data_IF_397714563344
#
_entry.id   IF_397714563344
#
_cell.length_a   1.000
_cell.length_b   1.000
_cell.length_c   1.000
_cell.angle_alpha   90.00
_cell.angle_beta   90.00
_cell.angle_gamma   90.00
#
_symmetry.space_group_name_H-M   'P 1'
#
loop_
_entity.id
_entity.type
_entity.pdbx_description
1 polymer ?
#
# COMPACT_ATOMS: atom_id res chain seq x y z
N UNK A 1 18.17 11.10 57.08
CA UNK A 1 17.46 10.02 56.31
C UNK A 1 15.98 11.17 55.99
N UNK A 2 15.53 11.13 54.50
CA UNK A 2 14.76 11.30 54.09
C UNK A 2 15.14 10.90 52.22
N UNK A 3 14.43 9.76 51.75
CA UNK A 3 14.35 9.87 50.38
C UNK A 3 12.90 10.23 50.01
N UNK A 4 12.81 11.33 48.84
CA UNK A 4 11.95 12.11 48.25
C UNK A 4 11.58 10.65 47.03
N UNK A 5 10.69 10.26 47.17
CA UNK A 5 10.29 9.52 45.45
C UNK A 5 10.36 10.15 44.85
N UNK A 6 10.71 10.14 43.18
CA UNK A 6 10.39 10.59 42.18
C UNK A 6 8.88 9.19 41.56
N UNK A 7 8.34 9.78 41.29
CA UNK A 7 6.95 8.71 40.45
C UNK A 7 6.72 9.48 39.25
N UNK A 8 7.18 8.88 37.83
CA UNK A 8 7.06 9.53 36.63
C UNK A 8 5.56 9.74 36.36
N UNK A 9 5.81 11.31 35.60
CA UNK A 9 4.62 11.78 34.79
C UNK A 9 4.39 11.03 33.63
N UNK A 10 4.17 9.76 33.13
CA UNK A 10 3.66 9.20 31.77
C UNK A 10 2.10 8.64 31.14
N UNK A 11 1.37 9.38 31.86
CA UNK A 11 0.01 8.86 31.79
C UNK A 11 -1.06 9.91 31.53
N UNK A 12 -0.68 10.80 30.20
CA UNK A 12 -1.38 11.69 30.04
C UNK A 12 -1.26 12.23 28.77
N UNK A 13 -1.06 11.49 27.59
CA UNK A 13 -0.97 12.07 26.16
C UNK A 13 -1.92 11.20 25.44
N UNK A 14 -2.68 10.36 25.33
CA UNK A 14 -3.62 9.15 24.64
C UNK A 14 -4.67 9.63 24.67
N UNK A 15 -5.62 10.66 25.01
CA UNK A 15 -6.60 10.86 25.61
C UNK A 15 -7.15 12.50 24.93
N UNK A 16 -6.39 12.98 24.30
CA UNK A 16 -6.55 14.38 22.96
C UNK A 16 -6.82 14.52 21.49
N UNK A 17 -6.74 13.11 21.13
CA UNK A 17 -7.11 13.05 19.62
C UNK A 17 -8.69 12.55 19.10
N UNK A 18 -9.73 12.54 20.26
CA UNK A 18 -11.16 11.96 19.76
C UNK A 18 -12.03 13.15 20.04
N UNK A 19 -11.67 14.53 20.05
CA UNK A 19 -12.29 15.93 20.48
C UNK A 19 -12.03 17.01 19.25
N UNK A 20 -11.22 16.43 18.30
CA UNK A 20 -11.44 17.97 17.41
C UNK A 20 -12.53 17.54 16.13
N UNK A 21 -13.60 18.17 16.60
CA UNK A 21 -14.94 17.89 15.46
C UNK A 21 -15.00 18.60 14.57
N UNK A 22 -15.42 17.62 13.35
CA UNK A 22 -15.00 17.75 11.79
C UNK A 22 -16.96 18.21 11.65
N UNK A 23 -17.14 19.38 11.74
CA UNK A 23 -18.12 20.30 11.43
C UNK A 23 -18.22 20.83 10.08
N UNK A 24 -17.98 20.24 9.01
CA UNK A 24 -18.69 20.15 7.55
C UNK A 24 -19.39 19.72 6.77
N UNK A 25 -20.57 21.08 7.03
CA UNK A 25 -22.04 20.34 6.35
C UNK A 25 -21.30 19.67 5.23
N UNK A 26 -22.97 18.23 4.23
CA UNK A 26 -22.45 18.06 3.18
C UNK A 26 -23.17 19.06 2.47
N UNK A 27 -22.48 19.38 1.19
CA UNK A 27 -22.60 19.97 -0.31
C UNK A 27 -23.35 19.18 -0.86
N UNK A 28 -24.67 19.30 -1.34
CA UNK A 28 -25.43 18.46 -1.91
C UNK A 28 -24.61 18.40 -3.37
N UNK A 29 -24.52 17.43 -3.62
CA UNK A 29 -24.23 17.58 -5.62
C UNK A 29 -24.93 16.73 -5.94
N UNK A 30 -25.42 17.42 -6.55
CA UNK A 30 -26.67 16.79 -7.42
C UNK A 30 -26.24 16.42 -8.68
N UNK A 31 -26.37 14.61 -8.75
CA UNK A 31 -25.94 13.97 -9.88
C UNK A 31 -26.81 13.74 -11.01
N UNK A 32 -26.85 14.79 -12.29
CA UNK A 32 -27.49 14.55 -13.44
C UNK A 32 -26.96 13.51 -14.07
N UNK A 33 -27.43 12.41 -14.15
CA UNK A 33 -27.10 11.27 -15.22
C UNK A 33 -27.69 10.95 -16.44
N UNK A 34 -26.75 11.21 -17.50
CA UNK A 34 -27.05 11.20 -18.58
C UNK A 34 -27.22 9.65 -19.22
N UNK A 35 -28.01 9.62 -20.30
CA UNK A 35 -28.06 7.85 -20.62
C UNK A 35 -26.96 7.89 -21.51
N UNK A 36 -26.27 6.60 -21.29
CA UNK A 36 -24.70 5.67 -21.89
C UNK A 36 -25.60 5.39 -23.18
N UNK A 37 -25.34 5.50 -24.41
CA UNK A 37 -25.89 4.77 -25.47
C UNK A 37 -24.13 3.70 -25.32
N UNK A 38 -24.76 2.67 -25.33
CA UNK A 38 -23.99 1.29 -25.65
C UNK A 38 -23.59 0.86 -26.79
N UNK A 39 -22.07 1.26 -27.44
CA UNK A 39 -21.43 1.51 -28.91
C UNK A 39 -20.23 0.18 -29.18
N UNK A 40 -20.90 -1.03 -29.34
CA UNK A 40 -20.47 -2.17 -29.39
C UNK A 40 -18.94 -2.31 -30.21
N UNK A 41 -17.91 -2.98 -29.65
CA UNK A 41 -16.49 -2.69 -30.16
C UNK A 41 -16.48 -3.34 -31.31
N UNK A 42 -15.93 -3.35 -32.56
CA UNK A 42 -15.85 -3.46 -33.66
C UNK A 42 -14.46 -4.26 -33.69
N UNK A 43 -14.46 -5.82 -34.59
CA UNK A 43 -13.33 -6.70 -34.00
C UNK A 43 -11.56 -5.86 -34.97
N UNK A 44 -11.03 -5.83 -34.31
CA UNK A 44 -9.43 -5.21 -34.84
C UNK A 44 -8.57 -6.03 -35.98
N UNK A 45 -8.81 -5.33 -37.15
CA UNK A 45 -8.02 -6.24 -38.45
C UNK A 45 -6.92 -7.15 -38.01
N UNK A 46 -6.82 -8.12 -39.12
CA UNK A 46 -5.74 -9.01 -38.67
C UNK A 46 -4.34 -8.61 -39.33
N UNK A 47 -3.30 -8.73 -38.83
CA UNK A 47 -1.90 -8.04 -39.57
C UNK A 47 -1.85 -8.97 -40.89
N UNK A 48 -1.22 -8.56 -41.32
CA UNK A 48 -1.23 -9.33 -43.64
C UNK A 48 0.49 -9.09 -42.91
N UNK A 49 0.68 -10.38 -43.48
CA UNK A 49 2.49 -10.67 -43.58
C UNK A 49 3.28 -9.68 -44.46
N UNK A 50 4.40 -9.39 -43.60
CA UNK A 50 5.62 -8.66 -44.12
C UNK A 50 6.55 -9.28 -45.27
N UNK A 51 6.30 -8.23 -46.48
CA UNK A 51 7.55 -8.82 -47.11
C UNK A 51 8.78 -8.73 -47.00
N UNK A 52 9.68 -9.99 -47.17
CA UNK A 52 10.93 -9.98 -46.97
C UNK A 52 11.39 -9.68 -48.10
N UNK A 53 12.57 -8.56 -47.67
CA UNK A 53 13.72 -8.24 -48.74
C UNK A 53 14.78 -8.42 -48.35
N UNK A 54 15.96 -8.00 -49.29
CA UNK A 54 17.07 -9.29 -49.53
C UNK A 54 18.10 -9.50 -48.09
N UNK A 55 19.27 -10.22 -48.34
CA UNK A 55 20.31 -10.57 -48.05
C UNK A 55 21.03 -9.33 -48.46
N UNK A 56 21.84 -8.86 -47.79
CA UNK A 56 23.15 -8.09 -47.86
C UNK A 56 24.11 -8.94 -47.09
N UNK A 57 24.70 -9.61 -47.99
CA UNK A 57 26.49 -9.67 -47.96
C UNK A 57 27.28 -8.94 -47.81
N UNK A 58 28.05 -8.58 -46.70
CA UNK A 58 29.43 -7.56 -47.18
C UNK A 58 29.96 -8.18 -45.39
N UNK A 59 30.83 -9.25 -45.90
CA UNK A 59 32.25 -9.66 -45.08
C UNK A 59 32.92 -8.38 -44.97
N UNK A 60 33.32 -7.80 -43.76
CA UNK A 60 34.07 -6.92 -43.52
C UNK A 60 34.69 -7.17 -42.19
N UNK A 61 36.11 -7.90 -42.05
CA UNK A 61 36.21 -9.00 -41.26
C UNK A 61 37.54 -7.82 -40.73
N UNK A 62 36.92 -6.79 -39.70
CA UNK A 62 37.64 -5.89 -39.18
C UNK A 62 38.05 -7.05 -37.46
N UNK A 63 39.63 -7.29 -37.71
CA UNK A 63 40.12 -7.60 -36.55
C UNK A 63 40.10 -7.02 -35.67
N UNK A 64 39.43 -6.76 -34.50
CA UNK A 64 39.60 -6.15 -33.52
C UNK A 64 40.27 -6.65 -32.57
N UNK A 65 41.71 -6.32 -31.98
CA UNK A 65 42.28 -7.36 -31.11
C UNK A 65 41.86 -7.90 -29.53
N UNK A 66 41.67 -9.08 -29.41
CA UNK A 66 41.03 -9.18 -27.67
C UNK A 66 41.23 -8.30 -26.94
N UNK A 67 40.34 -7.33 -26.89
CA UNK A 67 40.23 -6.86 -25.56
C UNK A 67 39.88 -7.87 -24.50
N UNK A 68 40.66 -7.43 -23.37
CA UNK A 68 40.35 -8.49 -22.28
C UNK A 68 39.19 -7.83 -21.79
N UNK A 69 38.16 -8.88 -20.90
CA UNK A 69 37.20 -9.12 -20.85
C UNK A 69 37.05 -7.72 -19.48
N UNK A 70 36.30 -6.81 -19.83
CA UNK A 70 35.77 -5.57 -18.29
C UNK A 70 35.60 -6.30 -17.69
N UNK A 71 36.07 -6.21 -16.58
CA UNK A 71 35.41 -6.96 -15.29
C UNK A 71 34.02 -6.51 -14.77
N UNK A 72 33.06 -7.01 -15.64
CA UNK A 72 31.74 -5.99 -14.70
C UNK A 72 31.43 -6.44 -13.38
N UNK A 73 31.32 -4.96 -12.53
CA UNK A 73 30.94 -5.45 -11.31
C UNK A 73 30.06 -6.08 -10.95
N UNK A 74 30.42 -7.12 -9.67
CA UNK A 74 29.20 -8.27 -8.97
C UNK A 74 27.39 -7.09 -8.91
N UNK A 75 27.71 -5.89 -8.38
CA UNK A 75 26.31 -4.85 -8.67
C UNK A 75 26.03 -4.94 -9.84
N UNK A 76 26.51 -4.36 -10.77
CA UNK A 76 26.11 -4.26 -12.47
C UNK A 76 25.32 -5.84 -12.99
N UNK A 77 26.18 -6.79 -12.52
CA UNK A 77 25.27 -8.01 -12.83
C UNK A 77 24.26 -8.11 -11.82
N UNK A 78 24.28 -7.72 -10.44
CA UNK A 78 22.60 -7.97 -10.06
C UNK A 78 21.56 -7.09 -10.27
N UNK A 79 21.92 -5.66 -10.96
CA UNK A 79 20.86 -4.87 -11.25
C UNK A 79 20.44 -5.44 -12.53
N UNK A 80 21.45 -6.23 -13.56
CA UNK A 80 20.81 -6.62 -14.62
C UNK A 80 19.75 -7.73 -14.58
N UNK A 81 19.94 -8.81 -14.04
CA UNK A 81 19.18 -9.50 -13.07
C UNK A 81 17.93 -9.40 -13.09
N UNK A 82 17.85 -7.94 -11.87
CA UNK A 82 16.67 -8.22 -11.14
C UNK A 82 16.03 -6.88 -12.29
N UNK A 83 16.45 -6.30 -13.51
CA UNK A 83 15.56 -5.42 -14.18
C UNK A 83 15.36 -6.76 -15.41
N UNK A 84 15.63 -7.85 -15.38
CA UNK A 84 15.32 -8.70 -16.12
C UNK A 84 14.21 -9.51 -15.84
N UNK A 85 13.90 -9.91 -14.39
CA UNK A 85 12.92 -10.36 -13.80
C UNK A 85 11.49 -9.67 -13.82
N UNK A 86 12.07 -8.21 -13.56
CA UNK A 86 10.79 -6.97 -13.69
C UNK A 86 10.66 -7.08 -15.33
N UNK A 87 11.32 -6.82 -16.50
CA UNK A 87 11.03 -7.20 -17.64
C UNK A 87 10.46 -8.32 -18.12
N UNK A 88 10.73 -9.55 -17.66
CA UNK A 88 9.95 -10.88 -17.87
C UNK A 88 8.28 -10.83 -17.37
N UNK A 89 8.83 -10.12 -16.39
CA UNK A 89 7.31 -10.08 -15.09
C UNK A 89 6.16 -9.54 -15.73
N UNK A 90 6.54 -8.18 -16.31
CA UNK A 90 5.68 -7.27 -17.11
C UNK A 90 5.00 -7.96 -18.38
N UNK A 91 6.08 -8.57 -18.86
CA UNK A 91 5.84 -9.10 -20.17
C UNK A 91 4.85 -10.52 -20.14
N UNK A 92 4.24 -10.70 -19.18
CA UNK A 92 3.62 -12.20 -19.11
C UNK A 92 2.59 -11.52 -18.20
N UNK A 93 2.58 -10.20 -17.32
CA UNK A 93 1.15 -9.68 -16.67
C UNK A 93 0.99 -8.27 -17.13
N UNK A 94 -0.18 -8.21 -16.95
CA UNK A 94 -1.06 -7.15 -17.09
C UNK A 94 -1.87 -6.51 -16.00
N UNK A 95 -1.53 -5.81 -15.43
CA UNK A 95 -2.16 -4.26 -14.48
C UNK A 95 -3.41 -4.21 -15.44
N UNK A 96 -4.74 -4.53 -14.19
CA UNK A 96 -5.84 -4.06 -14.80
C UNK A 96 -6.56 -3.15 -14.60
N UNK A 97 -6.33 -2.04 -13.33
CA UNK A 97 -6.91 -1.06 -12.82
C UNK A 97 -6.43 -0.60 -11.31
N UNK A 98 -6.82 0.79 -11.16
CA UNK A 98 -6.47 1.49 -9.80
C UNK A 98 -6.07 1.00 -8.59
N UNK A 99 -6.35 -0.72 -8.15
CA UNK A 99 -6.54 -0.83 -6.67
C UNK A 99 -5.26 -1.37 -6.44
N UNK A 100 -5.05 -1.10 -5.06
CA UNK A 100 -4.07 -1.34 -4.18
C UNK A 100 -3.74 -2.90 -3.95
N UNK A 101 -4.65 -3.75 -4.34
CA UNK A 101 -4.87 -5.15 -4.07
C UNK A 101 -3.80 -5.36 -4.96
N UNK A 102 -4.01 -4.90 -6.37
CA UNK A 102 -3.23 -5.40 -7.87
C UNK A 102 -1.90 -5.51 -7.58
N UNK A 103 -1.51 -3.94 -7.34
CA UNK A 103 0.00 -4.00 -7.00
C UNK A 103 0.89 -4.66 -6.26
N UNK A 104 -0.39 -4.70 -4.79
CA UNK A 104 0.65 -5.70 -3.94
C UNK A 104 0.55 -6.90 -4.55
N UNK A 105 0.17 -7.60 -5.10
CA UNK A 105 -0.17 -8.85 -5.42
C UNK A 105 0.94 -9.12 -6.78
N UNK A 106 1.19 -7.84 -7.15
CA UNK A 106 2.29 -7.63 -8.27
C UNK A 106 3.40 -8.02 -7.68
N UNK A 107 3.68 -6.89 -6.67
CA UNK A 107 4.97 -7.42 -5.54
C UNK A 107 5.29 -8.20 -5.08
N UNK A 108 4.29 -8.98 -4.75
CA UNK A 108 4.06 -10.04 -3.86
C UNK A 108 4.85 -11.41 -4.67
N UNK A 109 4.24 -11.42 -6.32
CA UNK A 109 5.05 -12.54 -6.97
C UNK A 109 6.34 -12.40 -6.95
N UNK A 110 6.95 -10.92 -7.41
CA UNK A 110 8.12 -10.43 -8.24
C UNK A 110 8.91 -10.61 -6.65
N UNK A 111 8.56 -10.09 -5.47
CA UNK A 111 9.26 -10.48 -4.13
C UNK A 111 9.68 -12.52 -3.84
N UNK A 112 8.52 -13.17 -4.44
CA UNK A 112 9.00 -14.36 -4.41
C UNK A 112 10.27 -14.82 -5.35
N UNK A 113 9.70 -14.31 -6.98
CA UNK A 113 10.63 -14.48 -7.84
C UNK A 113 12.27 -14.11 -7.87
N UNK A 114 12.28 -12.86 -6.55
CA UNK A 114 13.58 -12.11 -6.08
C UNK A 114 13.96 -12.89 -4.85
N UNK A 115 13.34 -13.49 -4.35
CA UNK A 115 14.17 -14.40 -3.20
C UNK A 115 14.35 -15.47 -3.72
N UNK A 116 13.69 -16.25 -4.54
CA UNK A 116 14.03 -17.61 -4.95
C UNK A 116 15.23 -17.38 -5.82
N UNK A 117 16.03 -16.35 -6.86
CA UNK A 117 17.05 -16.34 -7.16
C UNK A 117 18.13 -15.48 -6.08
N UNK A 118 17.86 -15.65 -4.95
CA UNK A 118 19.01 -15.60 -3.56
C UNK A 118 19.31 -14.32 -3.03
N UNK A 119 18.35 -13.19 -3.99
CA UNK A 119 18.55 -11.92 -3.21
C UNK A 119 18.03 -11.48 -1.91
N UNK A 120 18.30 -10.92 -0.98
CA UNK A 120 17.54 -10.45 0.08
C UNK A 120 16.47 -9.26 -0.68
N UNK A 121 14.97 -9.70 -0.25
CA UNK A 121 14.13 -8.51 -0.78
C UNK A 121 13.19 -8.54 0.57
N UNK A 122 12.55 -6.90 0.30
CA UNK A 122 11.64 -6.93 1.35
C UNK A 122 10.21 -6.01 0.45
N UNK A 123 9.30 -6.54 0.42
CA UNK A 123 8.07 -5.48 -0.05
C UNK A 123 7.77 -4.59 0.43
N UNK A 124 7.17 -3.24 0.29
CA UNK A 124 7.25 -1.85 0.13
C UNK A 124 5.82 -1.61 0.20
N UNK A 125 5.35 -1.08 0.90
CA UNK A 125 4.09 -0.22 0.77
C UNK A 125 3.96 1.46 1.11
N UNK A 126 3.23 1.91 -0.03
CA UNK A 126 3.66 3.78 0.46
C UNK A 126 2.70 4.13 -0.34
N UNK A 127 3.49 5.73 -0.70
CA UNK A 127 3.00 6.83 -2.19
C UNK A 127 4.29 7.41 -2.53
N UNK A 128 4.64 6.78 -4.01
CA UNK A 128 5.31 7.34 -4.88
C UNK A 128 5.35 8.82 -4.66
N UNK A 129 4.51 9.63 -5.03
CA UNK A 129 4.18 10.68 -5.17
C UNK A 129 4.06 11.97 -3.93
N UNK A 130 3.59 11.21 -2.71
CA UNK A 130 3.83 11.75 -1.78
C UNK A 130 4.45 11.35 -0.59
N UNK A 131 5.12 12.28 0.38
CA UNK A 131 5.13 12.23 1.57
C UNK A 131 4.41 11.95 2.43
N UNK A 132 3.76 10.69 3.39
CA UNK A 132 2.71 10.18 3.54
C UNK A 132 3.30 9.60 5.19
N UNK A 133 4.21 9.76 6.08
CA UNK A 133 5.04 9.68 6.83
C UNK A 133 4.82 9.99 8.11
N UNK A 134 3.78 11.45 7.65
CA UNK A 134 3.87 12.48 9.03
C UNK A 134 2.63 11.87 10.16
N UNK A 135 1.89 11.35 10.29
CA UNK A 135 0.73 10.39 10.98
C UNK A 135 0.55 9.36 10.39
N UNK A 136 -0.04 8.33 11.50
CA UNK A 136 -0.84 7.25 11.16
C UNK A 136 -1.82 7.47 10.27
N UNK A 137 -2.79 8.16 10.74
CA UNK A 137 -3.93 8.85 9.55
C UNK A 137 -3.24 9.08 8.25
N UNK A 138 -2.54 10.33 7.91
CA UNK A 138 -1.73 10.71 6.81
C UNK A 138 -1.60 9.06 5.55
N UNK A 139 -0.56 8.47 6.50
CA UNK A 139 -0.24 7.25 5.90
C UNK A 139 -1.61 6.17 5.32
N UNK A 140 -2.59 6.05 6.59
CA UNK A 140 -3.78 5.18 5.73
C UNK A 140 -4.43 5.23 4.76
N UNK A 141 -4.67 6.96 4.57
CA UNK A 141 -5.27 7.80 3.60
C UNK A 141 -4.22 7.92 2.34
N UNK A 142 -3.06 7.81 2.34
CA UNK A 142 -1.95 8.28 1.83
C UNK A 142 -1.41 7.29 0.91
N UNK A 143 -1.27 6.09 1.66
CA UNK A 143 -0.83 5.08 0.83
C UNK A 143 -1.72 4.63 0.17
N UNK A 144 -0.86 4.29 -1.43
CA UNK A 144 -1.43 4.16 -2.78
C UNK A 144 -0.86 2.82 -3.92
N UNK A 145 0.31 2.74 -3.51
CA UNK A 145 1.00 1.74 -3.41
C UNK A 145 1.86 0.60 -3.10
N UNK A 146 2.44 -0.37 -3.90
CA UNK A 146 2.89 -1.41 -3.76
C UNK A 146 4.40 -1.95 -4.06
N UNK A 147 5.51 -2.34 -4.04
CA UNK A 147 6.66 -2.39 -4.78
C UNK A 147 7.31 -3.42 -3.89
N UNK A 148 8.88 -3.46 -4.60
CA UNK A 148 9.81 -4.80 -4.18
C UNK A 148 10.75 -4.32 -3.60
N UNK A 149 11.67 -3.80 -2.81
CA UNK A 149 12.82 -3.45 -2.21
C UNK A 149 13.81 -4.74 -2.49
N UNK A 150 14.96 -5.02 -3.49
CA UNK A 150 15.58 -5.76 -3.38
C UNK A 150 17.38 -5.14 -3.17
N UNK A 151 18.26 -6.02 -2.23
CA UNK A 151 19.34 -5.43 -1.57
C UNK A 151 20.57 -5.82 -2.69
N UNK A 152 21.29 -5.19 -3.50
CA UNK A 152 22.42 -5.40 -4.76
C UNK A 152 23.64 -5.08 -3.94
N UNK A 153 23.71 -4.49 -2.45
CA UNK A 153 25.07 -4.66 -1.67
C UNK A 153 24.48 -4.75 0.06
N UNK A 154 25.39 -4.94 1.01
CA UNK A 154 25.58 -4.77 1.83
C UNK A 154 24.50 -3.58 2.39
N UNK A 155 24.59 -2.53 1.74
CA UNK A 155 23.78 -1.16 2.14
C UNK A 155 23.48 -0.42 1.24
N UNK A 156 23.03 -1.34 0.13
CA UNK A 156 22.80 -0.74 -1.02
C UNK A 156 21.33 -1.26 -1.16
N UNK A 157 20.21 -0.52 -1.58
CA UNK A 157 18.90 -1.28 -1.88
C UNK A 157 18.56 -0.43 -3.13
N UNK A 158 18.41 -1.13 -3.76
CA UNK A 158 17.13 -0.91 -5.03
C UNK A 158 15.51 -1.57 -5.64
N UNK A 159 14.78 0.14 -5.39
CA UNK A 159 13.90 -0.04 -5.56
C UNK A 159 12.90 -0.79 -7.23
N UNK A 160 12.24 -1.99 -6.62
CA UNK A 160 11.69 -2.59 -8.22
C UNK A 160 10.25 -2.41 -8.33
N UNK A 161 9.90 -1.23 -9.36
CA UNK A 161 8.71 -0.52 -9.26
C UNK A 161 7.48 -2.38 -10.77
N UNK A 162 7.16 -3.07 -9.77
CA UNK A 162 6.58 -3.86 -10.07
C UNK A 162 5.23 -4.08 -11.24
N UNK A 163 4.79 -2.98 -11.36
CA UNK A 163 3.75 -2.85 -12.35
C UNK A 163 3.99 -2.03 -13.45
N UNK A 164 5.19 -0.83 -13.61
CA UNK A 164 5.91 -0.63 -14.16
C UNK A 164 6.87 -1.20 -15.51
N UNK A 165 7.33 -2.41 -14.10
CA UNK A 165 8.99 -3.43 -14.70
C UNK A 165 10.09 -2.59 -15.01
N UNK A 166 10.32 -1.54 -14.20
CA UNK A 166 11.65 -0.89 -13.87
C UNK A 166 12.26 -0.86 -12.71
N UNK A 167 13.67 -0.67 -12.68
CA UNK A 167 14.37 -0.55 -11.61
C UNK A 167 14.33 1.10 -10.98
N UNK A 168 13.86 1.57 -9.79
CA UNK A 168 13.63 2.70 -9.23
C UNK A 168 15.20 3.37 -8.64
N UNK A 169 16.07 4.47 -9.64
CA UNK A 169 16.76 4.72 -8.61
C UNK A 169 16.59 5.86 -7.44
N UNK A 170 17.05 5.57 -5.80
CA UNK A 170 16.90 6.74 -5.18
C UNK A 170 17.32 8.09 -5.47
N UNK A 171 18.14 8.17 -6.18
CA UNK A 171 18.46 9.97 -6.34
C UNK A 171 17.45 10.24 -7.12
N UNK A 172 16.62 9.41 -7.83
CA UNK A 172 15.49 10.40 -8.81
C UNK A 172 13.83 10.37 -8.14
N UNK A 173 13.68 9.29 -7.39
CA UNK A 173 12.50 8.78 -6.58
C UNK A 173 12.49 8.14 -5.12
N UNK A 174 13.19 9.19 -3.88
CA UNK A 174 13.64 9.32 -2.87
C UNK A 174 12.41 8.86 -2.43
N UNK A 175 11.08 8.74 -2.41
CA UNK A 175 9.82 8.59 -1.49
C UNK A 175 10.15 6.87 -2.05
N UNK A 176 10.21 6.42 -2.67
CA UNK A 176 10.27 4.57 -3.00
C UNK A 176 10.92 4.24 -1.73
N UNK A 177 11.83 5.13 -1.06
CA UNK A 177 12.39 4.67 -0.06
C UNK A 177 12.74 5.47 1.48
N UNK A 178 11.71 6.70 1.44
CA UNK A 178 11.86 7.23 2.65
C UNK A 178 10.08 7.21 2.97
N UNK A 179 9.18 6.94 2.24
CA UNK A 179 7.41 7.29 2.47
C UNK A 179 6.92 5.81 2.19
N UNK A 180 7.92 4.93 3.24
CA UNK A 180 6.89 3.26 3.27
C UNK A 180 7.59 2.70 4.56
N UNK A 181 6.76 1.86 4.55
CA UNK A 181 7.18 1.11 5.83
C UNK A 181 7.34 -0.77 4.68
N UNK A 182 8.02 -1.13 5.54
CA UNK A 182 8.92 -2.26 4.89
C UNK A 182 8.35 -3.84 5.13
N UNK A 183 8.16 -4.54 4.70
CA UNK A 183 7.26 -6.27 5.03
C UNK A 183 8.81 -6.77 4.69
N UNK A 184 8.66 -8.00 5.29
CA UNK A 184 10.10 -8.64 5.35
C UNK A 184 9.22 -9.91 4.59
N UNK A 185 7.90 -10.30 4.27
CA UNK A 185 6.98 -11.12 3.10
C UNK A 185 5.69 -10.96 3.55
N UNK A 186 5.05 -11.65 2.12
CA UNK A 186 3.72 -11.52 1.26
C UNK A 186 2.24 -11.79 3.01
N UNK A 187 3.30 -12.50 4.03
CA UNK A 187 2.06 -12.91 5.36
C UNK A 187 2.52 -11.32 5.66
N UNK A 188 2.93 -10.91 6.11
CA UNK A 188 3.07 -9.65 6.80
C UNK A 188 2.60 -8.48 6.12
N UNK A 189 2.40 -8.06 4.71
CA UNK A 189 1.83 -7.59 3.72
C UNK A 189 0.30 -7.73 3.67
N UNK A 190 0.08 -9.01 3.43
CA UNK A 190 -1.66 -9.42 3.52
C UNK A 190 -2.36 -9.10 4.88
N UNK A 191 -1.17 -8.98 6.53
CA UNK A 191 -1.65 -8.75 7.39
C UNK A 191 -1.94 -7.62 7.65
N UNK A 192 -0.94 -6.45 7.05
CA UNK A 192 -1.08 -5.25 7.29
C UNK A 192 -2.61 -4.63 6.07
N UNK A 193 -2.40 -4.77 5.34
CA UNK A 193 -3.75 -4.65 4.17
C UNK A 193 -5.35 -5.07 5.38
N UNK A 194 -5.15 -6.30 5.95
CA UNK A 194 -6.51 -6.59 6.28
C UNK A 194 -6.68 -5.89 7.26
N UNK A 195 -5.61 -5.52 7.94
CA UNK A 195 -5.87 -4.47 9.42
C UNK A 195 -6.38 -3.34 9.05
N UNK A 196 -5.95 -2.69 7.57
CA UNK A 196 -6.20 -1.14 7.01
C UNK A 196 -7.39 -1.39 6.61
N UNK A 197 -8.39 -2.15 6.29
CA UNK A 197 -9.17 -2.60 5.25
C UNK A 197 -10.65 -2.80 6.73
N UNK A 198 -9.97 -3.37 7.94
CA UNK A 198 -10.89 -4.26 9.13
C UNK A 198 -10.82 -2.65 10.10
N UNK A 199 -9.96 -2.21 10.05
CA UNK A 199 -9.96 -0.49 10.82
C UNK A 199 -11.14 0.55 9.84
N UNK A 200 -10.93 0.52 8.68
CA UNK A 200 -11.88 1.46 8.16
C UNK A 200 -13.23 0.65 7.97
N UNK A 201 -13.68 -0.24 7.81
CA UNK A 201 -15.53 -0.85 7.99
C UNK A 201 -15.78 -0.91 9.18
N UNK A 202 -14.45 -1.02 10.42
CA UNK A 202 -15.00 -0.57 11.90
C UNK A 202 -15.39 0.11 12.79
N UNK A 203 -14.34 1.09 12.11
CA UNK A 203 -14.15 2.98 12.67
C UNK A 203 -15.61 3.63 11.46
N UNK A 204 -15.95 3.41 10.15
CA UNK A 204 -17.15 3.73 9.51
C UNK A 204 -18.13 3.13 10.45
N UNK A 205 -18.68 2.22 10.78
CA UNK A 205 -20.07 1.61 11.10
C UNK A 205 -19.79 1.66 12.73
N UNK A 206 -18.92 2.22 13.27
CA UNK A 206 -18.77 2.52 14.85
C UNK A 206 -19.54 4.06 14.47
N UNK A 207 -18.91 4.66 13.58
CA UNK A 207 -19.79 6.38 13.81
C UNK A 207 -20.81 6.35 13.02
N UNK A 208 -21.22 5.50 12.17
CA UNK A 208 -22.49 5.30 11.77
C UNK A 208 -23.31 5.40 12.93
N UNK A 209 -23.35 3.84 13.87
CA UNK A 209 -23.96 3.70 14.93
C UNK A 209 -24.01 4.64 15.81
N UNK A 210 -23.31 5.39 16.25
CA UNK A 210 -22.84 6.54 17.21
C UNK A 210 -23.61 7.77 16.61
N UNK A 211 -23.80 8.03 15.34
CA UNK A 211 -24.34 8.85 14.90
C UNK A 211 -26.28 8.51 15.19
N UNK A 212 -26.09 7.52 14.82
CA UNK A 212 -27.45 6.79 14.96
C UNK A 212 -28.14 7.02 16.31
N UNK A 213 -27.23 6.09 16.90
CA UNK A 213 -27.75 6.18 18.58
C UNK A 213 -27.79 7.52 19.42
N UNK A 214 -27.24 8.47 18.66
CA UNK A 214 -27.16 10.07 19.64
C UNK A 214 -28.69 10.41 19.12
N UNK A 215 -28.54 10.35 17.50
CA UNK A 215 -30.27 10.86 17.23
C UNK A 215 -31.71 10.13 17.99
N UNK A 216 -30.57 8.81 18.39
CA UNK A 216 -32.45 8.03 18.79
C UNK A 216 -32.75 8.93 20.43
N UNK A 217 -30.70 8.72 21.45
CA UNK A 217 -31.53 8.71 22.63
C UNK A 217 -30.99 10.07 23.01
N UNK A 218 -30.43 10.76 22.64
CA UNK A 218 -30.57 12.05 22.64
C UNK A 218 -31.59 13.34 23.26
N UNK A 219 -31.91 13.86 24.34
CA UNK A 219 -33.12 14.45 25.46
C UNK A 219 -34.10 13.49 25.49
N UNK A 220 -34.03 11.93 25.32
CA UNK A 220 -34.65 10.97 25.92
C UNK A 220 -34.68 10.21 26.90
N UNK A 221 -35.38 10.13 27.92
CA UNK A 221 -35.44 9.10 28.85
C UNK A 221 -36.29 7.77 28.42
N UNK A 222 -35.56 6.53 28.83
CA UNK A 222 -35.79 4.82 28.54
C UNK A 222 -35.56 4.42 29.97
N UNK A 223 -37.15 3.56 29.97
CA UNK A 223 -37.03 2.59 31.06
C UNK A 223 -36.38 1.32 30.69
N UNK A 224 -35.39 1.08 31.67
CA UNK A 224 -34.38 -0.11 31.71
C UNK A 224 -35.28 -1.31 31.00
N UNK A 225 -35.37 -1.94 30.53
CA UNK A 225 -36.03 -3.70 30.56
C UNK A 225 -37.35 -3.57 29.59
N UNK A 226 -37.64 -2.35 29.26
CA UNK A 226 -38.85 -2.07 27.96
C UNK A 226 -38.40 -2.42 26.46
N UNK A 227 -39.36 -2.51 25.85
CA UNK A 227 -38.76 -3.39 24.67
C UNK A 227 -38.10 -1.96 23.86
N UNK A 228 -38.00 -0.94 23.99
CA UNK A 228 -37.45 0.12 23.69
C UNK A 228 -36.03 0.23 23.99
N UNK A 229 -36.21 0.08 25.41
CA UNK A 229 -35.07 0.09 26.09
C UNK A 229 -33.80 -1.45 26.20
N UNK A 230 -34.66 -2.70 25.67
CA UNK A 230 -33.88 -3.76 25.06
C UNK A 230 -33.42 -3.34 23.96
N UNK A 231 -34.04 -2.80 23.17
CA UNK A 231 -33.32 -2.55 21.92
C UNK A 231 -32.46 -1.15 21.48
N UNK A 232 -32.51 -0.70 22.92
CA UNK A 232 -31.51 0.61 23.09
C UNK A 232 -30.08 -0.15 23.45
N UNK A 233 -30.25 -0.80 24.39
CA UNK A 233 -28.82 -1.36 24.87
C UNK A 233 -28.51 -2.65 23.82
N UNK A 234 -28.96 -3.41 22.70
CA UNK A 234 -28.97 -3.89 22.00
C UNK A 234 -27.66 -2.60 20.91
N UNK A 235 -28.02 -1.63 20.66
CA UNK A 235 -27.69 -1.05 19.49
C UNK A 235 -26.36 -0.40 20.40
N UNK A 236 -26.44 0.17 21.25
CA UNK A 236 -25.01 0.53 22.40
C UNK A 236 -24.25 -0.51 22.16
N UNK A 237 -24.81 -2.19 22.73
CA UNK A 237 -23.54 -3.08 22.32
C UNK A 237 -22.94 -3.58 21.36
N UNK A 238 -23.86 -3.17 20.04
CA UNK A 238 -23.00 -3.26 18.71
C UNK A 238 -22.32 -1.83 18.64
N UNK A 239 -22.62 -1.06 19.25
CA UNK A 239 -21.81 0.34 18.31
C UNK A 239 -20.60 0.22 19.53
N UNK A 240 -20.35 -0.31 20.56
CA UNK A 240 -19.08 -0.30 21.23
C UNK A 240 -18.55 -1.48 21.45
N UNK A 241 -19.12 -3.19 20.14
CA UNK A 241 -18.13 -3.64 19.87
C UNK A 241 -17.10 -3.07 18.83
N UNK A 242 -18.33 -2.14 17.91
CA UNK A 242 -17.38 -1.86 16.86
C UNK A 242 -16.40 -0.77 17.07
N UNK A 243 -16.41 0.14 18.37
CA UNK A 243 -15.50 1.05 18.63
C UNK A 243 -14.15 -0.17 18.98
N UNK A 244 -14.42 -0.79 19.90
CA UNK A 244 -13.27 -1.95 20.10
C UNK A 244 -12.44 -2.28 18.96
N UNK A 245 -13.49 -2.82 18.41
CA UNK A 245 -12.46 -3.19 16.66
C UNK A 245 -11.69 -2.09 16.06
N UNK A 246 -12.71 -1.28 15.85
CA UNK A 246 -12.24 0.10 15.10
C UNK A 246 -10.47 0.59 16.20
N UNK A 247 -10.71 0.63 17.16
CA UNK A 247 -9.62 0.94 17.97
C UNK A 247 -8.65 -0.19 18.09
N UNK A 248 -8.81 -1.14 17.92
CA UNK A 248 -7.43 -2.33 18.01
C UNK A 248 -7.37 -2.43 16.64
N UNK A 249 -7.81 -2.67 15.48
CA UNK A 249 -7.33 -2.60 14.05
C UNK A 249 -6.02 -1.10 14.23
N UNK A 250 -6.65 -0.28 14.12
CA UNK A 250 -5.75 1.36 14.63
C UNK A 250 -4.52 0.93 15.15
N UNK A 251 -4.33 0.41 16.57
CA UNK A 251 -3.46 0.20 17.31
C UNK A 251 -2.26 -0.56 16.48
N UNK A 252 -2.94 -1.72 15.92
CA UNK A 252 -1.95 -2.98 15.18
C UNK A 252 -1.22 -1.93 14.13
N UNK A 253 -2.14 -1.06 12.80
CA UNK A 253 -1.26 0.01 12.40
C UNK A 253 -0.69 0.47 12.35
N UNK A 254 -0.77 1.37 13.36
CA UNK A 254 0.09 2.37 14.40
C UNK A 254 1.36 1.59 14.79
N UNK A 255 1.50 0.63 15.36
CA UNK A 255 2.43 -0.20 15.67
C UNK A 255 3.14 -0.78 14.24
N UNK A 256 2.55 -1.39 13.71
CA UNK A 256 3.36 -1.56 11.91
C UNK A 256 3.95 -0.15 11.32
N UNK A 257 3.66 0.79 11.64
CA UNK A 257 4.02 2.03 11.23
C UNK A 257 5.12 2.87 11.64
N UNK A 258 4.51 2.46 13.09
CA UNK A 258 6.73 2.86 14.25
C UNK A 258 7.61 1.65 13.81
N UNK A 259 7.25 0.54 13.81
CA UNK A 259 8.39 -0.59 13.57
C UNK A 259 8.86 -0.89 12.34
N UNK A 260 7.82 -0.58 11.18
CA UNK A 260 8.34 -1.23 9.86
C UNK A 260 8.76 0.35 9.06
N UNK A 261 9.77 0.84 9.81
CA UNK A 261 10.26 2.62 8.83
C UNK A 261 11.64 2.07 8.27
N UNK A 262 12.19 0.75 8.79
CA UNK A 262 13.51 1.31 8.40
C UNK A 262 13.57 -0.32 7.53
N UNK A 263 14.93 0.34 6.30
CA UNK A 263 14.61 -0.15 5.52
C UNK A 263 16.30 -1.59 5.51
#
# INVERSE_FOLDING_TARGET
>A
MSHRFLAPLCALLVAACLLAGCDSAPEQVQQTEAPVVATTPQPKPEPQPEKRKPLIDRSKKTSAAPQKPKKVSAMVLKLAILQDILTDYRKNHTYMGNDLYMCADMAMDVWNIVRTKGFNAKLAGGNPDRDIMASTTSYLEGMSHAWVMAQVSPKDWIAMECTGGFLVPKKEKPLYYSSAIFFSNPAELKTFMANTENARNSCQEYNELATGWNKLVAGKRYKPGSAQGQQYSYIEGNMNAKKRDCEYYTQQLQLAILTKRKL
#
